data_IF_331943245467
#
_entry.id   IF_331943245467
#
_cell.length_a   1.000
_cell.length_b   1.000
_cell.length_c   1.000
_cell.angle_alpha   90.00
_cell.angle_beta   90.00
_cell.angle_gamma   90.00
#
_symmetry.space_group_name_H-M   'P 1'
#
loop_
_entity.id
_entity.type
_entity.pdbx_description
1 polymer ?
#
# COMPACT_ATOMS: atom_id res chain seq x y z
N UNK A 1 -8.19 -22.16 0.15
CA UNK A 1 -6.48 -21.88 -0.16
C UNK A 1 -6.29 -20.62 1.11
N UNK A 2 -5.12 -20.57 1.79
CA UNK A 2 -5.01 -19.76 2.86
C UNK A 2 -5.04 -18.15 2.83
N UNK A 3 -5.25 -17.34 3.27
CA UNK A 3 -5.71 -15.90 2.62
C UNK A 3 -4.33 -14.77 1.95
N UNK A 4 -4.43 -14.88 1.03
CA UNK A 4 -3.67 -13.48 0.36
C UNK A 4 -3.26 -12.55 1.61
N UNK A 5 -1.25 -12.54 1.54
CA UNK A 5 -1.11 -11.85 2.23
C UNK A 5 -0.76 -9.90 2.00
N UNK A 6 -1.83 -8.92 1.99
CA UNK A 6 -1.58 -7.69 1.25
C UNK A 6 -1.33 -6.94 2.36
N UNK A 7 0.36 -6.06 1.95
CA UNK A 7 0.37 -4.81 2.13
C UNK A 7 -0.38 -4.08 0.99
N UNK A 8 -1.00 -2.98 1.89
CA UNK A 8 -1.47 -1.32 1.24
C UNK A 8 -0.58 -0.31 1.78
N UNK A 9 -0.43 0.59 0.68
CA UNK A 9 0.18 1.81 0.38
C UNK A 9 -0.80 2.52 0.05
N UNK A 10 -0.70 3.89 1.16
CA UNK A 10 -1.47 5.38 1.16
C UNK A 10 -0.45 6.52 0.96
N UNK A 11 -1.10 7.18 0.33
CA UNK A 11 -1.00 8.90 1.03
C UNK A 11 -1.71 10.15 1.57
N UNK A 12 -3.21 9.26 2.04
CA UNK A 12 -4.60 10.20 2.56
C UNK A 12 -5.39 9.47 3.21
N UNK A 13 -6.90 9.69 2.57
CA UNK A 13 -7.84 9.62 3.39
C UNK A 13 -7.89 8.17 3.80
N UNK A 14 -7.59 7.26 2.91
CA UNK A 14 -7.92 5.64 2.83
C UNK A 14 -9.19 5.32 2.58
N UNK A 15 -10.21 6.09 1.52
CA UNK A 15 -11.35 5.24 1.67
C UNK A 15 -11.30 3.93 0.61
N UNK A 16 -10.66 3.70 -0.06
CA UNK A 16 -9.91 2.41 -0.98
C UNK A 16 -9.58 1.45 0.08
N UNK A 17 -8.77 1.86 1.04
CA UNK A 17 -8.59 1.25 2.22
C UNK A 17 -9.74 0.72 2.88
N UNK A 18 -10.80 1.11 3.16
CA UNK A 18 -11.76 1.01 4.21
C UNK A 18 -12.31 0.12 3.35
N UNK A 19 -12.61 0.54 1.93
CA UNK A 19 -13.45 -0.56 1.39
C UNK A 19 -12.66 -1.77 0.79
N UNK A 20 -11.28 -1.92 0.79
CA UNK A 20 -11.00 -3.11 1.01
C UNK A 20 -10.63 -4.00 2.52
N UNK A 21 -10.69 -3.35 3.61
CA UNK A 21 -11.11 -3.40 5.25
C UNK A 21 -12.46 -4.20 5.24
N UNK A 22 -13.23 -3.45 4.73
CA UNK A 22 -14.82 -4.05 4.87
C UNK A 22 -14.67 -5.20 3.64
N UNK A 23 -14.52 -5.34 2.59
CA UNK A 23 -14.63 -6.67 1.79
C UNK A 23 -14.05 -7.97 2.36
N UNK A 24 -12.43 -7.66 3.23
CA UNK A 24 -11.76 -8.96 3.65
C UNK A 24 -12.98 -9.08 4.71
N UNK A 25 -13.24 -8.03 5.76
CA UNK A 25 -14.21 -8.50 6.67
C UNK A 25 -15.37 -9.60 6.85
N UNK A 26 -16.35 -8.94 5.48
CA UNK A 26 -17.41 -9.84 5.33
C UNK A 26 -17.30 -11.26 4.05
N UNK A 27 -15.84 -11.43 4.08
CA UNK A 27 -15.26 -12.52 3.49
C UNK A 27 -15.30 -12.73 2.06
N UNK A 28 -15.43 -11.81 1.20
CA UNK A 28 -15.43 -11.45 0.11
C UNK A 28 -14.26 -11.25 -0.53
N UNK A 29 -13.47 -11.16 0.10
CA UNK A 29 -11.84 -11.21 -0.13
C UNK A 29 -11.24 -12.19 0.29
N UNK A 30 -10.58 -13.35 -0.17
CA UNK A 30 -9.65 -13.91 0.64
C UNK A 30 -8.37 -13.56 0.66
N UNK A 31 -8.10 -12.68 1.59
CA UNK A 31 -7.20 -11.56 1.98
C UNK A 31 -6.73 -11.11 3.52
N UNK A 32 -5.71 -11.22 4.09
CA UNK A 32 -5.48 -10.60 5.16
C UNK A 32 -4.26 -9.17 4.62
N UNK A 33 -4.92 -7.78 4.91
CA UNK A 33 -4.04 -6.81 5.35
C UNK A 33 -3.25 -7.11 6.56
N UNK A 34 -1.65 -7.48 6.38
CA UNK A 34 -0.76 -7.60 6.97
C UNK A 34 0.28 -6.44 7.54
N UNK A 35 -0.36 -5.03 6.46
CA UNK A 35 0.34 -3.75 6.91
C UNK A 35 -0.05 -2.85 5.85
N UNK A 36 -0.47 -1.66 6.57
CA UNK A 36 -0.77 -0.25 5.68
C UNK A 36 0.72 0.60 5.67
N UNK A 37 1.01 0.84 4.90
CA UNK A 37 2.29 1.63 4.94
C UNK A 37 1.63 3.15 4.17
N UNK A 38 2.22 4.28 4.66
CA UNK A 38 1.98 5.71 4.25
C UNK A 38 2.95 6.53 4.07
N UNK A 39 3.42 7.49 3.35
CA UNK A 39 4.05 8.48 2.81
C UNK A 39 4.05 9.75 3.34
N UNK A 40 2.70 9.67 4.46
CA UNK A 40 2.21 10.84 5.11
C UNK A 40 1.76 10.47 5.96
N UNK A 41 2.64 11.47 7.66
CA UNK A 41 2.08 10.92 8.86
C UNK A 41 0.88 11.25 9.35
N UNK A 42 0.13 11.90 8.55
CA UNK A 42 -1.42 12.68 8.99
C UNK A 42 -2.18 11.90 8.12
N UNK A 43 -1.52 11.20 7.46
CA UNK A 43 -2.74 10.73 6.31
C UNK A 43 -3.62 9.90 7.28
N UNK A 44 -5.17 10.21 6.99
CA UNK A 44 -6.22 9.71 8.25
C UNK A 44 -6.20 8.30 7.69
N UNK A 45 -5.91 7.47 6.67
CA UNK A 45 -5.81 6.10 6.36
C UNK A 45 -4.82 5.58 7.58
N UNK A 46 -4.05 5.59 8.15
CA UNK A 46 -3.34 5.25 8.98
C UNK A 46 -4.34 5.30 10.24
N UNK A 47 -4.92 5.80 10.58
CA UNK A 47 -5.91 6.15 11.74
C UNK A 47 -7.29 4.72 11.39
N UNK A 48 -7.41 4.54 10.28
CA UNK A 48 -8.59 3.81 10.08
C UNK A 48 -7.52 2.04 9.96
N UNK A 49 -6.69 2.09 9.75
CA UNK A 49 -5.72 0.93 9.88
C UNK A 49 -5.63 0.36 11.47
N UNK A 50 -5.27 1.39 12.38
CA UNK A 50 -5.32 1.57 13.59
C UNK A 50 -6.34 1.09 14.48
N UNK A 51 -7.54 1.81 13.96
CA UNK A 51 -8.55 1.60 14.37
C UNK A 51 -9.32 -0.27 13.99
N UNK A 52 -9.30 -0.78 13.47
CA UNK A 52 -9.32 -1.90 12.72
C UNK A 52 -8.15 -3.12 13.43
N UNK A 53 -7.22 -2.38 14.06
CA UNK A 53 -6.13 -3.07 14.60
C UNK A 53 -5.34 -4.08 13.97
N UNK A 54 -4.89 -3.13 12.15
CA UNK A 54 -4.15 -3.31 11.51
C UNK A 54 -2.55 -2.52 12.09
N UNK A 55 -1.47 -3.06 11.03
CA UNK A 55 -0.01 -2.53 11.35
C UNK A 55 0.00 -1.40 11.12
N UNK A 56 -0.06 -0.42 11.19
CA UNK A 56 -0.05 0.99 10.32
C UNK A 56 1.32 1.66 10.82
N UNK A 57 2.18 1.58 9.32
CA UNK A 57 3.76 2.27 9.07
C UNK A 57 4.03 3.38 8.83
N UNK A 58 4.41 4.27 8.87
CA UNK A 58 4.73 5.61 8.33
C UNK A 58 5.97 5.80 8.65
N UNK A 59 6.80 5.63 6.60
CA UNK A 59 8.11 5.70 6.18
C UNK A 59 8.25 7.34 5.78
N UNK A 60 9.06 7.91 6.23
CA UNK A 60 9.31 9.19 6.78
C UNK A 60 10.08 9.18 5.28
N UNK A 61 10.06 9.94 4.16
CA UNK A 61 10.66 10.14 2.87
C UNK A 61 11.26 11.51 3.45
N UNK A 62 11.42 12.74 4.62
CA UNK A 62 12.09 13.64 4.77
C UNK A 62 13.47 12.42 5.60
N UNK A 63 13.09 11.72 6.17
CA UNK A 63 14.18 10.87 6.98
C UNK A 63 15.44 10.17 6.15
N UNK A 64 15.41 10.29 4.40
CA UNK A 64 15.83 9.52 3.32
C UNK A 64 16.81 10.66 3.02
N UNK A 65 17.98 10.23 2.32
CA UNK A 65 18.30 10.93 1.67
C UNK A 65 18.37 10.74 -0.21
N UNK A 66 17.88 9.38 -0.12
CA UNK A 66 17.76 9.73 -1.86
C UNK A 66 16.10 8.74 -1.82
N UNK A 67 15.83 8.81 -2.98
CA UNK A 67 14.48 7.85 -3.44
C UNK A 67 14.74 6.53 -3.47
N UNK A 68 15.91 5.87 -3.72
CA UNK A 68 16.31 4.61 -3.32
C UNK A 68 16.21 3.85 -1.89
N UNK A 69 16.97 4.96 -1.27
CA UNK A 69 16.48 4.39 0.28
C UNK A 69 15.40 4.60 0.63
N UNK A 70 14.31 5.64 0.68
CA UNK A 70 13.08 5.50 0.67
C UNK A 70 12.09 4.30 0.18
N UNK A 71 12.76 3.66 -1.03
CA UNK A 71 11.85 2.34 -1.69
C UNK A 71 12.52 0.95 -0.80
N UNK A 72 13.63 1.40 -0.51
CA UNK A 72 14.32 -0.31 0.59
C UNK A 72 13.66 0.28 2.25
N UNK A 73 13.12 1.34 2.34
CA UNK A 73 12.47 1.28 3.44
C UNK A 73 11.12 0.34 3.89
N UNK A 74 10.37 0.71 2.16
CA UNK A 74 9.18 0.69 1.63
C UNK A 74 9.53 -1.02 1.98
N UNK A 75 10.28 -1.57 1.17
CA UNK A 75 10.28 -2.85 0.81
C UNK A 75 10.90 -3.40 2.00
N UNK A 76 11.48 -3.05 3.03
CA UNK A 76 12.17 -3.74 4.49
C UNK A 76 10.50 -4.27 4.79
N UNK A 77 9.93 -3.35 5.06
CA UNK A 77 8.63 -3.13 6.08
C UNK A 77 7.82 -4.49 5.49
N UNK A 78 7.37 -4.07 3.90
CA UNK A 78 6.89 -5.16 3.13
C UNK A 78 7.37 -6.48 3.32
N UNK A 79 8.75 -7.28 3.33
CA UNK A 79 9.28 -7.94 3.86
C UNK A 79 9.10 -8.60 5.10
N UNK A 80 9.27 -7.67 5.64
CA UNK A 80 9.31 -7.94 7.85
C UNK A 80 7.49 -8.58 7.69
N UNK A 81 6.82 -8.11 7.16
CA UNK A 81 5.50 -8.28 7.28
C UNK A 81 4.65 -9.73 6.24
N UNK A 82 5.57 -10.15 5.56
CA UNK A 82 5.49 -11.22 4.77
C UNK A 82 4.53 -11.12 3.37
N UNK A 83 4.85 -9.57 3.01
CA UNK A 83 3.51 -9.27 1.57
C UNK A 83 3.40 -10.03 0.35
N UNK A 84 2.63 -10.79 0.46
CA UNK A 84 2.09 -11.47 -1.09
C UNK A 84 1.83 -10.67 -1.83
N UNK A 85 0.99 -9.52 -2.09
CA UNK A 85 0.70 -8.85 -2.83
C UNK A 85 0.58 -7.22 -2.26
N UNK A 86 0.74 -6.38 -3.14
CA UNK A 86 0.85 -4.95 -2.98
C UNK A 86 -0.29 -3.99 -3.27
N UNK A 87 -1.14 -3.77 -2.64
CA UNK A 87 -2.41 -3.12 -3.25
C UNK A 87 -2.39 -1.79 -3.00
N UNK A 88 -1.95 -0.80 -4.40
CA UNK A 88 -1.89 0.62 -4.46
C UNK A 88 -3.30 1.48 -4.14
N UNK A 89 -3.77 1.94 -2.80
CA UNK A 89 -4.93 2.57 -2.73
C UNK A 89 -5.05 4.09 -2.17
N UNK A 90 -4.84 4.74 -3.47
CA UNK A 90 -4.28 6.48 -3.56
C UNK A 90 -3.14 6.77 -2.86
N UNK A 91 -2.16 5.75 -2.82
CA UNK A 91 -1.01 5.95 -3.21
C UNK A 91 -0.29 7.38 -4.31
N UNK A 92 0.47 8.18 -3.77
CA UNK A 92 0.96 8.87 -4.49
C UNK A 92 2.67 9.19 -5.34
N UNK A 93 3.29 8.06 -4.97
CA UNK A 93 4.62 8.47 -5.50
C UNK A 93 5.01 6.77 -6.40
N UNK A 94 5.95 7.21 -7.27
CA UNK A 94 6.14 6.33 -8.22
C UNK A 94 7.42 5.12 -7.34
N UNK A 95 6.58 3.70 -7.43
CA UNK A 95 7.46 2.52 -6.59
C UNK A 95 8.64 2.55 -7.68
N UNK A 96 9.93 2.61 -7.00
CA UNK A 96 11.36 1.93 -7.78
C UNK A 96 11.44 0.80 -8.65
N UNK A 97 11.66 0.37 -9.61
CA UNK A 97 12.10 -0.58 -10.47
C UNK A 97 12.41 -1.75 -9.12
N UNK A 98 13.13 -1.58 -8.54
CA UNK A 98 13.47 -2.41 -6.95
C UNK A 98 12.00 -2.99 -6.22
N UNK A 99 11.23 -2.76 -6.40
CA UNK A 99 9.76 -3.13 -5.44
C UNK A 99 9.58 -3.49 -6.18
N UNK A 100 9.16 -2.87 -7.93
CA UNK A 100 7.98 -3.24 -8.82
C UNK A 100 9.42 -4.97 -9.04
N UNK A 101 10.46 -5.04 -8.88
CA UNK A 101 10.75 -6.25 -9.61
C UNK A 101 10.85 -7.63 -8.12
N UNK A 102 10.69 -6.54 -6.98
CA UNK A 102 10.52 -7.49 -5.86
C UNK A 102 9.02 -8.48 -5.85
N UNK A 103 8.02 -7.85 -6.31
CA UNK A 103 6.62 -8.12 -6.32
C UNK A 103 6.32 -8.09 -8.02
N UNK A 104 7.01 -8.29 -8.80
CA UNK A 104 6.81 -8.68 -10.03
C UNK A 104 5.26 -9.33 -10.24
N UNK A 105 4.41 -9.01 -10.84
CA UNK A 105 3.13 -9.45 -11.19
C UNK A 105 2.13 -9.12 -9.92
N UNK A 106 2.39 -8.71 -8.63
CA UNK A 106 1.69 -9.01 -7.80
C UNK A 106 1.70 -7.61 -6.99
N UNK A 107 1.19 -6.40 -8.04
CA UNK A 107 0.76 -5.49 -7.46
C UNK A 107 -0.29 -4.68 -8.04
N UNK A 108 -1.35 -4.29 -7.16
CA UNK A 108 -2.48 -3.88 -8.07
C UNK A 108 -2.69 -2.31 -7.48
N UNK A 109 -3.37 -1.41 -8.54
CA UNK A 109 -3.51 0.06 -8.38
C UNK A 109 -4.66 0.25 -9.40
N UNK A 110 -5.36 0.86 -8.51
CA UNK A 110 -6.96 1.92 -9.14
C UNK A 110 -6.09 3.00 -9.64
N UNK A 111 -6.61 3.36 -10.59
CA UNK A 111 -6.83 4.49 -11.02
C UNK A 111 -8.30 5.31 -11.07
N UNK A 112 -8.27 6.96 -11.19
CA UNK A 112 -9.48 7.52 -11.19
C UNK A 112 -10.27 7.58 -12.40
N UNK A 113 -9.68 6.93 -13.34
CA UNK A 113 -9.72 6.85 -14.86
C UNK A 113 -9.49 5.66 -16.11
N UNK A 114 -10.73 5.73 -17.33
CA UNK A 114 -10.48 4.43 -17.97
C UNK A 114 -8.94 4.87 -18.72
N UNK A 115 -8.18 4.00 -18.22
CA UNK A 115 -6.35 3.79 -19.08
C UNK A 115 -7.36 3.29 -20.26
N UNK A 116 -6.53 3.71 -21.61
CA UNK A 116 -5.03 4.99 -21.48
C UNK A 116 -5.52 6.21 -21.29
N UNK A 117 -6.91 6.62 -21.18
CA UNK A 117 -7.22 7.64 -21.35
C UNK A 117 -6.95 8.64 -20.12
N UNK A 118 -6.54 9.68 -19.60
CA UNK A 118 -6.16 10.46 -18.64
C UNK A 118 -5.21 9.80 -17.19
N UNK A 119 -4.11 8.83 -18.64
CA UNK A 119 -3.15 8.64 -17.33
C UNK A 119 -2.37 9.66 -16.67
N UNK A 120 -1.96 9.74 -15.69
CA UNK A 120 -0.90 11.06 -15.07
C UNK A 120 0.66 11.10 -15.42
N UNK A 121 1.19 11.90 -15.89
CA UNK A 121 2.90 11.95 -15.51
C UNK A 121 3.06 11.07 -14.53
N UNK A 122 3.27 9.42 -14.38
CA UNK A 122 3.43 8.38 -13.40
C UNK A 122 4.63 9.12 -13.06
#
# INVERSE_FOLDING_TARGET
>A
MPPVKIGVLISGHGSNLQALIDQITTGKINGQITVVISDRKDAYGLIRAETHQLNAVFVDRKSCSTETEFNRKILAVLTKNEVQLIVLAGYLRILSGEVVHAYHNRIINIHPALIPSFCGQG
#
